data_IF_432342266839
#
_entry.id   IF_432342266839
#
_cell.length_a   1.000
_cell.length_b   1.000
_cell.length_c   1.000
_cell.angle_alpha   90.00
_cell.angle_beta   90.00
_cell.angle_gamma   90.00
#
_symmetry.space_group_name_H-M   'P 1'
#
loop_
_entity.id
_entity.type
_entity.pdbx_description
1 polymer ?
#
# COMPACT_ATOMS: atom_id res chain seq x y z
N UNK A 1 7.85 -25.41 -2.41
CA UNK A 1 7.44 -24.98 -3.33
C UNK A 1 7.86 -23.55 -3.98
N UNK A 2 7.85 -23.83 -4.94
CA UNK A 2 8.49 -22.93 -5.68
C UNK A 2 7.55 -21.75 -6.53
N UNK A 3 7.67 -20.56 -6.30
CA UNK A 3 6.65 -19.68 -6.29
C UNK A 3 7.06 -18.93 -7.75
N UNK A 4 6.12 -18.92 -8.50
CA UNK A 4 6.78 -17.99 -10.19
C UNK A 4 5.38 -17.60 -10.41
N UNK A 5 5.82 -15.94 -10.80
CA UNK A 5 4.82 -14.80 -10.81
C UNK A 5 5.55 -13.96 -12.63
N UNK A 6 6.18 -14.86 -13.52
CA UNK A 6 6.42 -14.62 -14.57
C UNK A 6 5.37 -14.32 -15.63
N UNK A 7 5.32 -13.41 -16.42
CA UNK A 7 4.60 -12.59 -17.13
C UNK A 7 2.98 -11.93 -15.98
N UNK A 8 3.29 -12.29 -14.97
CA UNK A 8 2.40 -11.35 -14.02
C UNK A 8 2.78 -9.69 -13.73
N UNK A 9 2.03 -8.82 -14.08
CA UNK A 9 2.53 -7.45 -13.36
C UNK A 9 1.87 -6.97 -12.23
N UNK A 10 2.70 -6.51 -11.17
CA UNK A 10 2.24 -6.44 -9.54
C UNK A 10 2.70 -5.37 -9.40
N UNK A 11 1.77 -4.62 -8.86
CA UNK A 11 1.72 -3.32 -8.23
C UNK A 11 1.93 -3.03 -6.67
N UNK A 12 2.64 -2.32 -5.70
CA UNK A 12 3.23 -2.76 -4.60
C UNK A 12 3.11 -1.07 -4.02
N UNK A 13 2.14 -0.54 -3.01
CA UNK A 13 1.91 0.49 -2.42
C UNK A 13 2.81 0.51 -0.87
N UNK A 14 3.58 1.61 -0.81
CA UNK A 14 4.45 2.24 -0.10
C UNK A 14 5.39 1.49 -0.22
N UNK A 15 6.28 0.82 -1.20
CA UNK A 15 7.01 0.09 -1.65
C UNK A 15 8.63 0.56 -1.28
N UNK A 16 8.73 1.80 -0.99
CA UNK A 16 10.15 2.34 -0.57
C UNK A 16 11.08 1.61 0.57
N UNK A 17 10.11 1.42 1.59
CA UNK A 17 10.96 1.07 3.42
C UNK A 17 10.07 -0.49 3.64
N UNK A 18 10.47 -1.12 4.50
CA UNK A 18 9.84 -2.27 4.86
C UNK A 18 9.40 -3.30 4.54
N UNK A 19 8.23 -3.78 4.78
CA UNK A 19 7.37 -4.80 4.29
C UNK A 19 7.65 -4.63 2.31
N UNK A 20 7.16 -3.23 2.69
CA UNK A 20 6.69 -3.06 1.35
C UNK A 20 7.89 -2.98 -0.03
N UNK A 21 8.97 -2.52 0.82
CA UNK A 21 10.11 -3.22 -0.49
C UNK A 21 10.48 -4.65 -0.10
N UNK A 22 10.27 -5.16 0.70
CA UNK A 22 11.03 -6.50 0.59
C UNK A 22 9.93 -7.40 0.40
N UNK A 23 8.21 -7.37 0.10
CA UNK A 23 7.34 -7.77 -0.60
C UNK A 23 7.85 -7.15 -2.24
N UNK A 24 8.15 -5.73 -2.73
CA UNK A 24 8.61 -5.82 -4.14
C UNK A 24 9.87 -6.61 -4.98
N UNK A 25 10.69 -6.72 -3.62
CA UNK A 25 12.22 -7.31 -3.84
C UNK A 25 11.38 -9.27 -4.16
N UNK A 26 10.95 -9.52 -3.21
CA UNK A 26 10.44 -10.68 -3.55
C UNK A 26 9.87 -11.19 -4.79
N UNK A 27 8.76 -10.49 -4.68
CA UNK A 27 7.90 -10.60 -6.34
C UNK A 27 8.79 -10.27 -7.47
N UNK A 28 9.94 -9.17 -7.54
CA UNK A 28 10.61 -9.08 -8.53
C UNK A 28 11.65 -10.59 -9.00
N UNK A 29 11.82 -10.92 -7.70
CA UNK A 29 12.80 -12.34 -7.71
C UNK A 29 11.73 -13.42 -8.07
N UNK A 30 10.37 -13.28 -7.88
CA UNK A 30 9.42 -14.22 -8.47
C UNK A 30 9.65 -14.52 -9.73
N UNK A 31 9.64 -13.33 -10.65
CA UNK A 31 9.32 -13.22 -11.85
C UNK A 31 8.29 -12.17 -12.32
N UNK A 32 7.49 -11.24 -11.41
CA UNK A 32 6.77 -10.35 -11.39
C UNK A 32 7.69 -9.18 -12.32
N UNK A 33 6.98 -8.39 -12.90
CA UNK A 33 7.31 -7.08 -13.64
C UNK A 33 6.55 -6.25 -12.28
N UNK A 34 7.47 -6.07 -11.70
CA UNK A 34 6.86 -5.15 -10.06
C UNK A 34 6.59 -3.07 -10.41
N UNK A 35 5.43 -2.66 -10.50
CA UNK A 35 5.24 -1.54 -10.09
C UNK A 35 5.25 -1.16 -8.77
N UNK A 36 6.97 -0.16 -7.98
CA UNK A 36 6.50 0.13 -7.50
C UNK A 36 6.00 1.43 -6.75
N UNK A 37 5.00 1.52 -6.05
CA UNK A 37 4.79 2.98 -5.39
C UNK A 37 4.68 3.64 -4.74
N UNK A 38 5.23 4.84 -4.37
CA UNK A 38 5.95 5.65 -2.82
C UNK A 38 5.70 7.10 -2.95
N UNK A 39 5.92 7.59 -2.15
CA UNK A 39 5.90 9.13 -2.06
C UNK A 39 7.30 9.97 -2.54
N UNK A 40 8.38 8.76 -2.09
CA UNK A 40 9.80 9.82 -2.29
C UNK A 40 10.64 9.13 -2.98
N UNK A 41 10.64 9.89 -3.98
CA UNK A 41 11.52 10.04 -5.58
C UNK A 41 12.63 9.66 -5.16
N UNK A 42 13.56 10.27 -4.02
CA UNK A 42 14.66 9.47 -3.61
C UNK A 42 14.95 8.13 -3.24
N UNK A 43 13.75 7.43 -2.57
CA UNK A 43 13.84 6.13 -2.31
C UNK A 43 13.60 5.02 -2.97
N UNK A 44 12.79 5.63 -3.81
CA UNK A 44 12.66 4.80 -5.26
C UNK A 44 13.31 4.57 -6.19
N UNK A 45 14.16 5.64 -6.80
CA UNK A 45 15.64 5.90 -7.37
C UNK A 45 16.70 4.69 -6.21
N UNK A 46 16.68 4.40 -5.07
CA UNK A 46 17.76 3.73 -4.60
C UNK A 46 17.05 2.07 -5.20
N UNK A 47 15.85 1.86 -4.33
CA UNK A 47 15.27 0.69 -4.96
C UNK A 47 15.51 0.19 -5.92
N UNK A 48 15.12 1.35 -6.99
CA UNK A 48 15.12 0.82 -8.62
C UNK A 48 16.77 0.17 -8.63
N UNK A 49 17.65 1.79 -8.22
CA UNK A 49 19.00 0.61 -8.28
C UNK A 49 19.06 -0.45 -7.73
N UNK A 50 19.01 -1.30 -6.68
CA UNK A 50 18.95 -2.60 -6.36
C UNK A 50 17.95 -3.55 -6.90
N UNK A 51 17.01 -3.34 -7.69
CA UNK A 51 15.88 -3.54 -8.67
C UNK A 51 15.62 -3.41 -9.88
N UNK A 52 16.59 -3.34 -10.61
CA UNK A 52 16.55 -2.37 -12.53
C UNK A 52 15.40 -2.94 -13.12
N UNK A 53 15.00 -4.10 -13.28
CA UNK A 53 13.98 -4.44 -13.42
C UNK A 53 12.51 -4.15 -13.39
N UNK A 54 12.15 -3.19 -11.93
CA UNK A 54 10.55 -2.40 -11.61
C UNK A 54 10.84 -1.29 -12.00
N UNK A 55 9.39 -0.96 -12.37
CA UNK A 55 9.31 0.40 -12.50
C UNK A 55 8.86 0.93 -11.62
N UNK A 56 9.01 2.51 -11.16
CA UNK A 56 8.88 3.03 -9.96
C UNK A 56 7.30 4.35 -10.53
N UNK A 57 6.86 4.63 -9.84
CA UNK A 57 5.85 5.63 -9.26
C UNK A 57 6.02 6.62 -8.36
N UNK A 58 6.17 7.89 -8.62
CA UNK A 58 6.44 9.07 -7.49
C UNK A 58 4.67 9.22 -7.19
N UNK A 59 4.16 9.01 -6.09
CA UNK A 59 2.64 9.45 -6.23
C UNK A 59 2.37 9.13 -4.59
N UNK A 60 1.66 10.54 -4.18
CA UNK A 60 1.00 10.07 -3.18
C UNK A 60 -0.33 9.81 -3.06
N UNK A 61 -0.83 8.42 -2.73
CA UNK A 61 -1.78 7.45 -3.03
C UNK A 61 -2.65 8.28 -2.33
N UNK A 62 -2.88 9.27 -1.18
CA UNK A 62 -4.05 9.70 -0.28
C UNK A 62 -4.49 10.82 -1.18
N UNK A 63 -3.94 11.73 -1.95
CA UNK A 63 -4.73 12.36 -3.24
C UNK A 63 -5.30 11.11 -4.61
N UNK A 64 -6.97 11.86 -3.93
CA UNK A 64 -7.69 10.76 -4.68
C UNK A 64 -7.74 10.68 -6.01
N UNK A 65 -8.03 12.10 -6.61
CA UNK A 65 -7.68 12.32 -8.08
C UNK A 65 -6.59 12.33 -8.73
N UNK A 66 -5.04 12.73 -8.25
CA UNK A 66 -3.90 11.89 -8.37
C UNK A 66 -3.68 10.66 -9.25
N UNK A 67 -4.28 10.09 -7.79
CA UNK A 67 -4.27 8.48 -7.98
C UNK A 67 -4.82 8.12 -8.79
N UNK A 68 -5.73 8.17 -9.48
CA UNK A 68 -6.85 7.73 -10.60
C UNK A 68 -5.77 8.17 -12.01
N UNK A 69 -5.46 9.72 -11.87
CA UNK A 69 -5.34 9.88 -13.28
C UNK A 69 -4.20 9.78 -13.70
N UNK A 70 -3.07 9.19 -12.33
CA UNK A 70 -1.67 8.46 -12.96
C UNK A 70 -2.10 6.76 -13.19
N UNK A 71 -2.66 6.12 -12.19
CA UNK A 71 -2.73 4.80 -12.13
C UNK A 71 -3.58 4.28 -12.87
N UNK A 72 -4.41 4.68 -13.78
CA UNK A 72 -5.27 4.43 -15.45
C UNK A 72 -4.12 4.40 -16.23
N UNK A 73 -3.14 5.01 -16.69
CA UNK A 73 -2.02 5.27 -17.55
C UNK A 73 -1.16 4.26 -17.13
N UNK A 74 -0.82 3.51 -16.33
CA UNK A 74 0.36 2.41 -16.05
C UNK A 74 0.54 1.05 -16.54
N UNK A 75 -0.58 0.87 -17.33
CA UNK A 75 -0.91 -0.03 -17.90
C UNK A 75 -2.05 -1.35 -16.84
N UNK A 76 -1.36 -2.38 -17.60
CA UNK A 76 -2.42 -3.59 -16.65
C UNK A 76 -1.36 -3.86 -15.38
N UNK A 77 -2.58 -4.18 -14.46
CA UNK A 77 -1.77 -4.78 -12.64
C UNK A 77 -2.67 -6.35 -12.65
N UNK A 78 -2.08 -7.18 -12.24
CA UNK A 78 -2.66 -8.57 -12.18
C UNK A 78 -2.90 -9.46 -10.93
N UNK A 79 -1.58 -8.22 -9.61
CA UNK A 79 -1.27 -8.27 -8.50
C UNK A 79 -1.54 -6.82 -7.90
N UNK A 80 -1.95 -6.68 -6.80
CA UNK A 80 -1.84 -5.85 -5.71
C UNK A 80 -1.51 -6.33 -4.48
N UNK A 81 -1.18 -5.27 -3.90
CA UNK A 81 -0.35 -5.10 -2.68
C UNK A 81 -0.51 -3.84 -2.01
N UNK A 82 -1.88 -3.77 -1.15
CA UNK A 82 -2.14 -2.57 -0.86
C UNK A 82 -0.87 -2.24 0.35
N UNK A 83 0.08 -1.89 0.79
CA UNK A 83 0.71 -2.09 2.33
C UNK A 83 1.35 -0.77 2.38
N UNK A 84 1.04 0.60 2.03
CA UNK A 84 0.86 1.45 2.34
C UNK A 84 -0.06 1.73 3.43
N UNK A 85 0.70 2.74 4.62
CA UNK A 85 -0.24 2.61 5.54
C UNK A 85 0.71 3.65 6.47
N UNK A 86 0.37 4.09 7.20
CA UNK A 86 1.16 5.08 8.43
C UNK A 86 -0.22 4.84 9.74
N UNK A 87 0.52 5.22 10.99
CA UNK A 87 -0.06 4.94 11.99
C UNK A 87 0.59 6.67 13.12
N UNK A 88 -0.25 6.76 13.47
CA UNK A 88 -0.19 7.88 14.89
C UNK A 88 0.15 7.22 16.43
N UNK A 89 0.98 7.78 17.13
CA UNK A 89 1.86 7.46 18.16
C UNK A 89 1.67 8.80 18.96
N UNK A 90 0.28 8.51 19.25
CA UNK A 90 -0.47 10.33 20.35
C UNK A 90 -1.39 9.55 21.25
N UNK A 91 -1.08 9.76 22.72
CA UNK A 91 -2.50 9.47 23.31
C UNK A 91 -3.96 10.40 22.57
N UNK A 92 -5.35 9.18 23.13
CA UNK A 92 -6.01 9.57 22.54
C UNK A 92 -7.24 11.09 22.68
N UNK A 93 -6.41 11.47 23.87
CA UNK A 93 -7.04 13.02 24.37
C UNK A 93 -5.92 14.29 23.46
N UNK A 94 -5.08 13.47 22.42
CA UNK A 94 -4.11 14.48 22.08
C UNK A 94 -4.42 14.30 20.35
N UNK A 95 -5.13 13.53 20.34
CA UNK A 95 -5.60 13.11 19.43
C UNK A 95 -6.32 14.38 18.32
N UNK A 96 -6.15 14.77 16.99
CA UNK A 96 -6.46 15.71 16.19
C UNK A 96 -7.31 15.20 15.08
N UNK A 97 -8.55 15.85 14.45
CA UNK A 97 -9.20 15.79 13.74
C UNK A 97 -8.09 15.27 12.06
N UNK A 98 -7.03 16.08 12.15
CA UNK A 98 -5.91 15.90 11.02
C UNK A 98 -5.36 14.72 11.27
N UNK A 99 -4.89 14.22 12.65
CA UNK A 99 -4.68 12.92 12.50
C UNK A 99 -5.38 11.91 12.01
N UNK A 100 -6.65 11.63 12.41
CA UNK A 100 -7.59 10.62 12.25
C UNK A 100 -7.63 10.90 10.62
N UNK A 101 -8.22 11.95 9.95
CA UNK A 101 -8.23 12.45 8.29
C UNK A 101 -6.98 12.10 7.68
N UNK A 102 -5.36 11.83 8.26
CA UNK A 102 -4.25 11.40 7.69
C UNK A 102 -4.42 10.14 7.60
N UNK A 103 -4.58 9.20 8.79
CA UNK A 103 -4.56 7.99 8.73
C UNK A 103 -5.53 7.10 8.19
N UNK A 104 -7.27 7.26 7.96
CA UNK A 104 -8.20 7.05 7.33
C UNK A 104 -7.91 7.16 5.36
N UNK A 105 -6.79 8.66 5.26
CA UNK A 105 -7.15 8.71 3.50
C UNK A 105 -5.62 7.91 3.35
N UNK A 106 -4.74 7.53 4.13
CA UNK A 106 -3.79 6.33 3.74
C UNK A 106 -4.33 5.05 3.87
N UNK A 107 -5.05 4.31 4.77
CA UNK A 107 -4.65 3.20 5.14
C UNK A 107 -6.27 2.61 4.95
N UNK A 108 -7.42 3.34 4.59
CA UNK A 108 -8.63 3.25 4.15
C UNK A 108 -8.75 3.76 2.96
N UNK A 109 -9.01 5.15 2.33
CA UNK A 109 -9.50 5.97 1.33
C UNK A 109 -8.58 5.71 -0.14
N UNK A 110 -7.03 5.54 0.35
CA UNK A 110 -6.38 4.97 -0.68
C UNK A 110 -6.23 3.68 -1.29
N UNK A 111 -6.03 3.21 -0.29
CA UNK A 111 -6.26 1.35 -0.19
C UNK A 111 -7.50 1.19 -1.40
N UNK A 112 -8.89 1.80 -0.93
CA UNK A 112 -10.31 2.01 -2.01
C UNK A 112 -10.15 2.30 -2.82
N UNK A 113 -9.26 3.62 -3.58
CA UNK A 113 -9.15 4.01 -4.51
C UNK A 113 -7.94 2.97 -5.44
N UNK A 114 -7.00 2.56 -5.28
CA UNK A 114 -5.84 1.67 -5.69
C UNK A 114 -6.70 0.72 -6.13
N UNK A 115 -7.18 0.07 -5.20
CA UNK A 115 -8.40 -1.46 -5.69
C UNK A 115 -9.11 -1.37 -6.10
N UNK A 116 -9.89 0.01 -6.36
CA UNK A 116 -10.94 -0.16 -7.51
C UNK A 116 -10.41 0.33 -9.03
N UNK A 117 -9.34 0.67 -9.29
CA UNK A 117 -8.48 1.41 -10.37
C UNK A 117 -8.28 -0.03 -10.96
N UNK A 118 -7.66 -0.99 -10.22
CA UNK A 118 -6.77 -1.97 -10.26
C UNK A 118 -7.93 -3.54 -11.03
N UNK A 119 -8.89 -3.24 -9.82
CA UNK A 119 -9.99 -4.21 -10.25
C UNK A 119 -10.90 -3.72 -11.49
N UNK A 120 -11.08 -2.48 -11.33
CA UNK A 120 -11.76 -2.35 -12.70
C UNK A 120 -10.86 -2.37 -14.02
N UNK A 121 -9.49 -2.41 -14.22
CA UNK A 121 -8.48 -2.90 -15.00
C UNK A 121 -8.50 -4.78 -15.03
N UNK A 122 -9.17 -5.20 -14.35
CA UNK A 122 -8.70 -6.55 -14.34
C UNK A 122 -9.88 -7.05 -15.11
N UNK A 123 -10.98 -6.56 -14.59
CA UNK A 123 -12.68 -7.27 -15.19
C UNK A 123 -12.52 -6.78 -16.41
N UNK A 124 -12.10 -5.51 -16.95
CA UNK A 124 -12.39 -4.81 -18.62
C UNK A 124 -11.53 -5.67 -19.61
N UNK A 125 -10.53 -6.38 -18.62
CA UNK A 125 -9.64 -7.18 -19.33
C UNK A 125 -9.78 -8.90 -19.28
N UNK A 126 -11.26 -9.08 -18.60
CA UNK A 126 -11.16 -10.57 -18.09
C UNK A 126 -10.62 -11.17 -17.72
N UNK A 127 -9.84 -10.84 -16.84
CA UNK A 127 -8.76 -11.83 -16.65
C UNK A 127 -8.76 -12.17 -14.74
N UNK A 128 -8.40 -12.83 -14.39
CA UNK A 128 -8.66 -13.32 -12.91
C UNK A 128 -6.88 -12.19 -12.09
N UNK A 129 -7.37 -12.27 -11.26
CA UNK A 129 -5.68 -11.41 -10.32
C UNK A 129 -6.49 -11.52 -9.01
N UNK A 130 -5.14 -10.86 -8.34
CA UNK A 130 -5.34 -11.64 -6.85
C UNK A 130 -4.74 -9.83 -6.08
N UNK A 131 -5.71 -9.70 -4.80
CA UNK A 131 -5.40 -8.20 -4.17
C UNK A 131 -5.16 -9.41 -2.48
N UNK A 132 -4.03 -8.59 -2.06
CA UNK A 132 -3.72 -8.44 -0.62
C UNK A 132 -3.41 -7.48 0.38
N UNK A 133 -4.48 -6.80 0.71
CA UNK A 133 -4.43 -6.05 2.01
C UNK A 133 -3.29 -6.14 2.93
N UNK A 134 -2.03 -5.19 3.41
CA UNK A 134 -1.35 -5.59 4.51
C UNK A 134 -2.37 -4.76 5.89
N UNK A 135 -2.53 -5.86 6.63
CA UNK A 135 -3.27 -5.25 7.88
C UNK A 135 -2.72 -5.28 9.07
N UNK A 136 -2.82 -5.15 10.27
CA UNK A 136 -2.12 -5.38 11.16
C UNK A 136 -2.62 -5.90 12.57
N UNK A 137 -2.16 -6.76 13.35
CA UNK A 137 -2.60 -7.09 14.58
C UNK A 137 -3.61 -6.47 15.20
N UNK A 138 -3.39 -5.30 15.92
CA UNK A 138 -3.90 -3.86 16.26
C UNK A 138 -5.13 -3.82 15.65
N UNK A 139 -5.38 -4.21 14.67
CA UNK A 139 -6.96 -3.51 13.76
C UNK A 139 -7.68 -4.80 14.61
N UNK A 140 -7.95 -5.60 14.96
CA UNK A 140 -8.77 -6.34 15.93
C UNK A 140 -8.94 -6.07 17.74
N UNK A 141 -7.62 -5.48 17.80
CA UNK A 141 -7.06 -5.42 19.09
C UNK A 141 -7.04 -3.98 19.50
N UNK A 142 -8.02 -3.12 20.59
CA UNK A 142 -7.34 -1.78 20.44
C UNK A 142 -5.96 -1.78 21.53
N UNK A 143 -5.30 -0.86 20.93
CA UNK A 143 -3.90 -0.90 21.84
C UNK A 143 -3.83 -0.24 23.31
N UNK A 144 -2.84 -0.61 24.11
CA UNK A 144 -2.71 0.24 25.35
C UNK A 144 -2.40 1.71 25.32
N UNK A 145 -2.02 2.39 24.42
CA UNK A 145 -2.03 3.49 24.44
C UNK A 145 -3.49 4.14 23.84
N UNK A 146 -4.36 3.61 23.39
CA UNK A 146 -5.26 4.07 23.06
C UNK A 146 -7.10 4.24 23.88
N UNK A 147 -6.58 2.79 25.16
CA UNK A 147 -7.31 2.60 26.48
C UNK A 147 -7.06 2.83 27.47
N UNK A 148 -7.66 4.69 28.15
CA UNK A 148 -7.93 4.25 29.00
C UNK A 148 -9.27 4.10 29.24
N UNK A 149 -9.95 2.57 29.87
CA UNK A 149 -10.31 3.24 31.44
C UNK A 149 -9.38 2.23 32.38
N UNK A 150 -9.41 3.33 33.48
CA UNK A 150 -8.87 2.90 34.80
C UNK A 150 -9.98 2.20 35.71
N UNK A 151 -10.09 1.06 35.86
CA UNK A 151 -11.21 0.28 36.50
C UNK A 151 -11.30 1.13 38.05
N UNK A 152 -11.41 2.29 38.51
CA UNK A 152 -11.14 3.00 39.55
C UNK A 152 -11.86 3.76 40.27
N UNK A 153 -13.39 4.21 39.44
CA UNK A 153 -14.22 4.73 39.87
C UNK A 153 -15.13 3.67 40.22
N UNK A 154 -15.33 3.73 41.80
CA UNK A 154 -16.15 3.37 42.54
C UNK A 154 -17.55 4.33 42.62
#
# INVERSE_FOLDING_TARGET
MEINFSGKRALVTGATKGIGKDIATQLSKCGAKVVAVGRTKQLLGELKKELPSIEIVELDIADWKQTENVLKNIGPIDLLVNNAGMGWLKSLLDATEEDVDSVFGVNIKALINVTKIVVQNMLDRKVPGSIVNISSQVGPKMSKFMTFINNGFC
#
